data_IF_585609718288
#
_entry.id   IF_585609718288
#
_cell.length_a   1.000
_cell.length_b   1.000
_cell.length_c   1.000
_cell.angle_alpha   90.00
_cell.angle_beta   90.00
_cell.angle_gamma   90.00
#
_symmetry.space_group_name_H-M   'P 1'
#
loop_
_entity.id
_entity.type
_entity.pdbx_description
1 polymer ?
#
# COMPACT_ATOMS: atom_id res chain seq x y z
N UNK A 1 3.87 4.39 17.68
CA UNK A 1 2.16 4.33 17.07
C UNK A 1 2.14 3.12 15.90
N UNK A 2 0.82 2.81 15.39
CA UNK A 2 0.36 1.68 14.74
C UNK A 2 -0.63 1.71 14.39
N UNK A 3 -0.79 1.32 13.02
CA UNK A 3 -2.41 0.98 12.26
C UNK A 3 -2.62 0.24 11.03
N UNK A 4 -3.45 -0.03 10.41
CA UNK A 4 -4.00 -0.67 9.74
C UNK A 4 -4.25 -0.29 8.51
N UNK A 5 -3.27 -0.04 7.37
CA UNK A 5 -3.86 0.99 6.34
C UNK A 5 -4.33 0.09 5.24
N UNK A 6 -5.04 0.26 3.71
CA UNK A 6 -5.99 -0.46 3.36
C UNK A 6 -5.56 -0.20 1.83
N UNK A 7 -4.90 -0.31 0.64
CA UNK A 7 -4.85 -0.56 -0.41
C UNK A 7 -5.71 -1.29 -1.38
N UNK A 8 -6.36 -0.37 -2.29
CA UNK A 8 -7.18 -1.50 -3.29
C UNK A 8 -6.95 -0.37 -4.55
N UNK A 9 -6.14 -1.90 -5.55
CA UNK A 9 -6.03 -1.77 -6.73
C UNK A 9 -7.12 -1.86 -7.93
N UNK A 10 -7.37 -0.59 -8.20
CA UNK A 10 -8.52 -0.33 -9.00
C UNK A 10 -8.48 -0.46 -10.32
N UNK A 11 -7.13 -1.41 -11.30
CA UNK A 11 -6.56 -0.72 -12.45
C UNK A 11 -5.26 -0.76 -12.53
N UNK A 12 -4.44 -0.97 -13.40
CA UNK A 12 -3.19 -0.88 -13.76
C UNK A 12 -2.30 -1.60 -14.21
N UNK A 13 -1.37 -1.42 -14.91
CA UNK A 13 -0.23 -2.45 -15.77
C UNK A 13 0.94 -2.34 -14.87
N UNK A 14 1.60 -3.40 -14.24
CA UNK A 14 2.79 -3.60 -13.82
C UNK A 14 4.20 -3.04 -14.99
N UNK A 15 4.58 -2.39 -14.62
CA UNK A 15 5.85 -1.79 -15.31
C UNK A 15 6.89 -2.62 -15.35
N UNK A 16 6.99 -3.56 -14.25
CA UNK A 16 8.37 -4.20 -14.03
C UNK A 16 7.67 -5.80 -13.66
N UNK A 17 8.61 -6.33 -13.28
CA UNK A 17 8.35 -7.86 -12.86
C UNK A 17 7.67 -8.22 -11.31
N UNK A 18 7.50 -6.96 -11.07
CA UNK A 18 6.62 -6.41 -9.77
C UNK A 18 5.79 -4.90 -9.78
N UNK A 19 5.16 -4.92 -8.46
CA UNK A 19 4.31 -3.97 -7.78
C UNK A 19 5.21 -3.65 -6.34
N UNK A 20 5.37 -2.71 -6.39
CA UNK A 20 5.58 -2.26 -4.91
C UNK A 20 5.19 -1.09 -4.12
N UNK A 21 4.69 -1.56 -2.99
CA UNK A 21 3.86 -0.25 -2.05
C UNK A 21 5.61 -0.22 -0.98
N UNK A 22 5.74 1.13 -1.00
CA UNK A 22 6.78 1.67 -0.54
C UNK A 22 6.50 2.56 1.11
N UNK A 23 6.70 2.76 1.72
CA UNK A 23 6.41 3.59 3.46
C UNK A 23 7.78 3.85 3.49
N UNK A 24 7.56 5.20 4.04
CA UNK A 24 8.59 6.09 4.31
C UNK A 24 7.83 6.81 5.81
N UNK A 25 8.87 7.37 6.71
CA UNK A 25 8.49 7.35 8.24
C UNK A 25 7.79 6.36 8.25
N UNK A 26 7.45 5.24 8.37
CA UNK A 26 7.30 4.24 9.12
C UNK A 26 8.01 2.87 8.67
N UNK A 27 7.03 2.02 8.87
CA UNK A 27 7.43 0.76 9.31
C UNK A 27 6.41 -0.25 9.19
N UNK A 28 6.65 -1.70 8.45
CA UNK A 28 5.71 -2.59 8.59
C UNK A 28 5.67 -3.29 9.97
N UNK A 29 4.60 -3.33 10.41
CA UNK A 29 4.65 -3.54 12.51
C UNK A 29 3.92 -4.95 12.15
N UNK A 30 3.90 -5.84 12.55
CA UNK A 30 3.04 -7.36 12.27
C UNK A 30 2.90 -7.27 13.64
N UNK A 31 1.34 -7.81 14.17
CA UNK A 31 1.24 -8.20 14.91
C UNK A 31 0.26 -9.45 15.41
N UNK A 32 -0.13 -9.95 16.27
CA UNK A 32 -0.36 -11.38 16.05
C UNK A 32 -2.16 -11.23 15.09
N UNK A 33 -2.21 -9.92 14.99
CA UNK A 33 -3.86 -9.53 14.63
C UNK A 33 -4.07 -8.85 13.24
N UNK A 34 -2.81 -8.46 12.96
CA UNK A 34 -2.29 -7.76 11.88
C UNK A 34 -1.45 -7.85 11.01
N UNK A 35 -1.05 -7.73 9.76
CA UNK A 35 0.07 -8.23 8.95
C UNK A 35 0.02 -7.69 8.16
N UNK A 36 0.75 -8.29 6.85
CA UNK A 36 0.88 -7.61 5.65
C UNK A 36 -0.59 -9.39 4.98
N UNK A 37 -1.45 -8.38 4.25
CA UNK A 37 -2.54 -9.29 3.75
C UNK A 37 -2.53 -8.89 2.42
N UNK A 38 -2.10 -9.98 1.25
CA UNK A 38 -2.55 -9.67 0.21
C UNK A 38 -3.67 -10.47 -0.77
N UNK A 39 -4.85 -10.10 -1.22
CA UNK A 39 -5.85 -10.18 -1.49
C UNK A 39 -5.94 -9.93 -3.30
N UNK A 40 -5.30 -10.18 -4.21
CA UNK A 40 -5.40 -9.94 -5.64
C UNK A 40 -6.12 -10.91 -6.40
N UNK A 41 -7.10 -10.47 -7.70
CA UNK A 41 -7.31 -11.50 -8.80
C UNK A 41 -6.69 -11.78 -9.78
N UNK A 42 -6.04 -11.65 -9.69
CA UNK A 42 -4.54 -12.72 -10.42
C UNK A 42 -3.64 -13.24 -9.85
N UNK A 43 -2.94 -14.52 -10.82
CA UNK A 43 -2.04 -15.24 -10.43
C UNK A 43 -0.91 -14.17 -9.86
N UNK A 44 -0.98 -14.35 -8.91
CA UNK A 44 0.96 -13.53 -7.87
C UNK A 44 1.86 -15.01 -7.62
N UNK A 45 2.91 -14.81 -7.97
CA UNK A 45 3.82 -15.34 -7.81
C UNK A 45 4.60 -15.74 -6.70
N UNK A 46 5.40 -14.68 -6.09
CA UNK A 46 5.64 -14.25 -4.64
C UNK A 46 5.26 -12.75 -4.30
N UNK A 47 5.17 -12.55 -2.83
CA UNK A 47 5.29 -11.43 -2.08
C UNK A 47 6.49 -11.61 -1.44
N UNK A 48 7.09 -10.89 -1.09
CA UNK A 48 8.19 -10.17 -0.32
C UNK A 48 7.56 -8.60 0.60
N UNK A 49 7.71 -8.69 2.20
CA UNK A 49 8.30 -7.99 2.99
C UNK A 49 9.03 -7.18 3.85
N UNK A 50 9.36 -6.69 3.33
CA UNK A 50 10.76 -5.59 4.26
C UNK A 50 10.45 -4.88 4.96
N UNK A 51 11.18 -3.97 6.37
CA UNK A 51 10.67 -2.98 7.02
C UNK A 51 9.63 -1.88 6.55
N UNK A 52 10.44 -1.39 4.76
CA UNK A 52 9.92 0.03 4.60
C UNK A 52 8.92 -0.67 3.22
N UNK A 53 8.97 -1.77 2.55
CA UNK A 53 8.48 -2.19 1.38
C UNK A 53 7.52 -3.42 1.28
N UNK A 54 6.47 -3.40 0.67
CA UNK A 54 6.07 -5.08 0.31
C UNK A 54 5.84 -4.71 -1.21
N UNK A 55 6.41 -5.69 -1.57
CA UNK A 55 6.64 -5.95 -2.49
C UNK A 55 5.85 -7.58 -3.65
N UNK A 56 5.28 -6.91 -4.50
CA UNK A 56 4.41 -8.13 -4.95
C UNK A 56 5.05 -8.84 -6.51
N UNK A 57 5.22 -10.07 -6.64
CA UNK A 57 5.97 -10.24 -7.72
C UNK A 57 4.69 -10.69 -9.14
N UNK A 58 4.66 -10.03 -10.05
CA UNK A 58 3.54 -9.94 -11.75
C UNK A 58 4.90 -10.04 -12.78
N UNK A 59 4.07 -10.23 -13.54
CA UNK A 59 4.82 -10.52 -15.08
C UNK A 59 4.28 -8.86 -15.35
N UNK A 60 5.73 -8.55 -16.28
CA UNK A 60 5.56 -7.10 -16.76
C UNK A 60 4.32 -7.16 -17.94
N UNK A 61 3.45 -5.62 -17.86
CA UNK A 61 2.28 -6.15 -18.67
C UNK A 61 1.10 -6.69 -17.70
N UNK A 62 0.93 -7.12 -17.19
CA UNK A 62 -0.19 -7.71 -15.67
C UNK A 62 -1.10 -6.54 -15.20
N UNK A 63 -2.23 -7.34 -15.58
CA UNK A 63 -2.93 -6.00 -14.83
C UNK A 63 -2.97 -6.37 -14.17
N UNK A 64 -2.97 -5.50 -12.32
CA UNK A 64 -2.93 -5.58 -11.41
C UNK A 64 -4.07 -5.33 -10.33
N UNK A 65 -5.04 -6.13 -10.12
CA UNK A 65 -5.71 -5.66 -9.77
C UNK A 65 -6.71 -6.29 -8.63
N UNK A 66 -6.79 -5.55 -7.00
CA UNK A 66 -6.88 -6.50 -5.50
C UNK A 66 -6.60 -5.36 -4.77
N UNK A 67 -6.58 -6.01 -3.61
CA UNK A 67 -6.03 -5.31 -2.10
C UNK A 67 -4.42 -5.43 -1.02
N UNK A 68 -4.26 -4.96 -0.74
CA UNK A 68 -3.00 -4.87 -0.05
C UNK A 68 -3.53 -3.83 1.35
N UNK A 69 -3.55 -4.69 2.56
CA UNK A 69 -3.65 -4.19 3.87
C UNK A 69 -2.39 -4.73 4.58
N UNK A 70 -1.61 -3.47 5.18
CA UNK A 70 -0.68 -3.57 5.51
C UNK A 70 -0.73 -2.92 7.14
N UNK A 71 -0.80 -3.54 8.56
CA UNK A 71 -0.06 -3.31 9.43
C UNK A 71 0.85 -2.10 9.38
N UNK A 72 1.53 -0.77 9.68
CA UNK A 72 2.43 0.10 10.11
C UNK A 72 2.58 0.35 11.60
N UNK A 73 3.58 0.96 11.58
CA UNK A 73 4.35 1.42 12.89
C UNK A 73 4.95 2.63 12.23
N UNK A 74 4.68 3.77 13.42
CA UNK A 74 5.68 5.22 12.67
C UNK A 74 5.55 5.77 14.60
N UNK A 75 6.85 6.20 14.64
CA UNK A 75 7.07 7.39 15.44
C UNK A 75 6.37 8.33 15.86
N UNK A 76 5.98 8.40 17.49
CA UNK A 76 4.90 9.80 17.50
C UNK A 76 5.65 11.17 16.87
N UNK A 77 4.48 11.77 16.68
CA UNK A 77 4.81 13.27 15.96
C UNK A 77 5.58 12.80 14.00
N UNK A 78 5.64 11.45 14.09
CA UNK A 78 6.07 11.10 12.43
C UNK A 78 5.01 11.65 11.65
N UNK A 79 5.02 11.64 10.65
CA UNK A 79 4.00 11.75 9.40
C UNK A 79 4.74 10.64 8.59
N UNK A 80 3.56 9.61 8.69
CA UNK A 80 4.18 8.30 7.93
C UNK A 80 3.29 8.17 6.31
N UNK A 81 3.81 7.73 5.40
CA UNK A 81 3.54 7.92 4.09
C UNK A 81 3.85 7.03 3.07
N UNK A 82 3.46 6.22 2.05
CA UNK A 82 3.21 5.24 1.40
C UNK A 82 3.05 5.83 -0.46
N UNK A 83 3.82 4.90 -1.03
CA UNK A 83 3.76 5.53 -2.64
C UNK A 83 3.64 4.06 -3.28
N UNK A 84 3.51 3.97 -4.76
CA UNK A 84 3.38 2.84 -5.62
C UNK A 84 4.33 2.77 -6.09
N UNK A 85 5.30 1.64 -6.35
CA UNK A 85 6.22 1.70 -7.77
C UNK A 85 5.99 0.58 -8.66
N UNK A 86 6.68 0.74 -9.86
CA UNK A 86 6.33 0.00 -11.04
C UNK A 86 4.59 -0.20 -11.45
N UNK A 87 3.70 0.63 -10.93
CA UNK A 87 2.54 0.63 -11.67
C UNK A 87 2.26 1.85 -12.97
N UNK A 88 1.68 1.59 -13.97
CA UNK A 88 1.54 2.23 -14.90
C UNK A 88 -0.10 2.43 -15.18
N UNK A 89 -0.61 3.65 -15.16
CA UNK A 89 -2.30 3.64 -15.67
C UNK A 89 -2.48 4.15 -17.23
N UNK A 90 -3.57 2.57 -17.64
CA UNK A 90 -4.06 3.61 -19.21
C UNK A 90 -5.08 4.47 -19.04
N UNK A 91 -5.42 4.98 -17.96
CA UNK A 91 -6.60 6.36 -18.14
C UNK A 91 -7.31 6.07 -16.48
N UNK A 92 -7.17 7.21 -15.49
CA UNK A 92 -8.43 6.98 -14.32
C UNK A 92 -6.99 6.43 -12.90
N UNK A 93 -7.48 6.14 -11.82
CA UNK A 93 -6.93 5.94 -10.97
C UNK A 93 -6.25 4.77 -10.45
N UNK A 94 -5.30 4.21 -10.60
CA UNK A 94 -4.20 3.10 -10.43
C UNK A 94 -4.99 2.40 -9.06
N UNK A 95 -4.68 2.82 -7.99
CA UNK A 95 -4.94 2.56 -6.50
C UNK A 95 -5.80 4.03 -5.50
N UNK A 96 -6.46 3.27 -4.73
CA UNK A 96 -6.89 3.89 -3.29
C UNK A 96 -5.85 3.81 -2.61
N UNK A 97 -5.50 4.43 -1.16
CA UNK A 97 -5.41 4.34 -0.10
C UNK A 97 -6.17 4.55 1.22
N UNK A 98 -7.13 3.56 2.55
CA UNK A 98 -8.09 4.11 3.07
C UNK A 98 -6.90 3.80 4.45
N UNK A 99 -7.18 4.58 5.69
CA UNK A 99 -6.42 5.00 6.89
C UNK A 99 -7.56 5.30 7.60
N UNK A 100 -7.37 5.13 8.96
CA UNK A 100 -8.23 5.29 10.43
C UNK A 100 -7.47 7.16 10.26
N UNK A 101 -8.80 8.00 10.80
CA UNK A 101 -8.83 9.15 11.59
C UNK A 101 -9.72 9.36 12.97
N UNK A 102 -9.49 10.54 13.07
CA UNK A 102 -10.36 10.39 14.18
C UNK A 102 -11.90 11.26 13.72
N UNK A 103 -11.99 11.31 12.63
CA UNK A 103 -13.17 11.51 12.00
C UNK A 103 -13.91 10.52 11.20
N UNK A 104 -12.84 9.25 11.00
CA UNK A 104 -13.20 8.18 10.63
C UNK A 104 -12.85 7.62 9.58
N UNK A 105 -12.56 6.66 9.04
CA UNK A 105 -11.85 6.30 7.28
C UNK A 105 -11.57 7.29 6.49
N UNK A 106 -10.31 7.85 6.00
CA UNK A 106 -9.95 8.68 5.18
C UNK A 106 -9.72 7.33 3.73
N UNK A 107 -9.75 8.20 2.79
CA UNK A 107 -9.25 7.24 1.56
C UNK A 107 -8.94 8.59 0.20
N UNK A 108 -8.05 8.07 0.24
CA UNK A 108 -7.52 8.58 -1.50
C UNK A 108 -6.49 7.91 -2.66
N UNK A 109 -6.49 8.76 -3.52
CA UNK A 109 -5.76 8.54 -4.52
C UNK A 109 -4.66 8.28 -4.30
N UNK A 110 -4.32 6.64 -4.66
CA UNK A 110 -2.40 6.48 -4.58
C UNK A 110 -2.32 6.51 -6.33
N UNK A 111 -1.60 7.75 -6.46
CA UNK A 111 -1.05 7.77 -8.23
C UNK A 111 0.65 6.89 -7.53
N UNK A 112 0.90 6.49 -8.71
CA UNK A 112 2.37 5.42 -8.84
C UNK A 112 3.32 6.94 -8.63
N UNK A 113 4.83 6.77 -8.01
CA UNK A 113 6.00 7.46 -7.87
C UNK A 113 5.55 8.63 -6.94
N UNK A 114 4.76 9.00 -6.78
CA UNK A 114 4.16 10.21 -5.61
C UNK A 114 3.70 9.52 -4.44
N UNK A 115 5.30 9.84 -2.95
CA UNK A 115 4.96 9.36 -1.82
C UNK A 115 3.21 10.17 -1.52
N UNK A 116 2.13 9.67 -0.95
CA UNK A 116 1.03 10.48 0.04
C UNK A 116 1.21 10.23 1.57
N UNK A 117 1.04 11.08 1.97
CA UNK A 117 0.68 11.38 3.88
C UNK A 117 0.12 10.80 4.18
N UNK A 118 0.26 10.09 5.23
CA UNK A 118 -1.05 9.55 5.37
C UNK A 118 -1.54 10.68 6.61
N UNK A 119 -1.69 11.91 6.28
CA UNK A 119 -2.47 13.17 6.98
C UNK A 119 -3.39 12.67 8.01
N UNK A 120 -3.31 12.88 9.71
CA UNK A 120 -4.21 12.07 10.46
C UNK A 120 -4.71 11.72 11.04
N UNK A 121 -3.72 9.91 10.59
CA UNK A 121 -3.83 9.02 10.82
C UNK A 121 -3.63 8.76 12.48
N UNK A 122 -4.42 7.92 12.90
CA UNK A 122 -4.57 7.12 14.26
C UNK A 122 -4.40 6.30 14.91
N UNK A 123 -3.31 6.08 15.83
CA UNK A 123 -3.16 4.50 16.00
C UNK A 123 -4.29 3.80 16.69
N UNK A 124 -4.08 2.36 16.12
CA UNK A 124 -5.37 1.03 16.46
C UNK A 124 -5.23 1.07 17.85
#
# INVERSE_FOLDING_TARGET
MSALIRIDFAGGTATSGNVSVVLTDCTVAPSAQNGVVVAMASALTNISVLSDQVTIATTTGAQFNGSVAIAISWVEGGQPSVALDNLQIGGGNPATVTWSTSGGPETQILASGDPLALVGIVND
#
